data_IF_892393196959
#
_entry.id   IF_892393196959
#
_cell.length_a   1.000
_cell.length_b   1.000
_cell.length_c   1.000
_cell.angle_alpha   90.00
_cell.angle_beta   90.00
_cell.angle_gamma   90.00
#
_symmetry.space_group_name_H-M   'P 1'
#
loop_
_entity.id
_entity.type
_entity.pdbx_description
1 polymer ?
#
# COMPACT_ATOMS: atom_id res chain seq x y z
N UNK A 1 57.63 -23.40 8.32
CA UNK A 1 56.48 -23.33 9.19
C UNK A 1 57.17 -22.95 10.59
N UNK A 2 56.76 -21.81 11.26
CA UNK A 2 57.70 -21.69 12.19
C UNK A 2 56.22 -22.16 13.40
N UNK A 3 56.67 -23.67 14.05
CA UNK A 3 55.92 -23.87 15.04
C UNK A 3 55.90 -22.64 16.49
N UNK A 4 54.92 -22.15 16.72
CA UNK A 4 54.80 -21.44 17.50
C UNK A 4 55.24 -22.08 18.82
N UNK A 5 56.31 -21.72 19.69
CA UNK A 5 56.50 -22.62 20.96
C UNK A 5 56.01 -21.37 22.16
N UNK A 6 54.74 -21.72 22.49
CA UNK A 6 53.86 -20.81 23.75
C UNK A 6 54.94 -21.48 24.64
N UNK A 7 55.66 -20.57 25.29
CA UNK A 7 56.28 -21.40 27.10
C UNK A 7 55.60 -20.94 27.89
N UNK A 8 54.27 -21.14 27.85
CA UNK A 8 53.03 -20.10 29.47
C UNK A 8 53.12 -21.88 30.08
N UNK A 9 53.59 -20.97 31.42
CA UNK A 9 53.74 -22.42 32.79
C UNK A 9 52.23 -22.86 32.90
N UNK A 10 51.48 -21.63 32.30
CA UNK A 10 49.64 -22.20 32.73
C UNK A 10 49.33 -23.11 31.77
N UNK A 11 49.73 -23.64 30.93
CA UNK A 11 49.28 -24.59 29.69
C UNK A 11 49.11 -25.83 30.16
N UNK A 12 48.93 -26.50 31.71
CA UNK A 12 48.73 -27.82 31.99
C UNK A 12 47.39 -27.16 32.85
N UNK A 13 47.03 -26.59 32.94
CA UNK A 13 46.05 -26.17 33.93
C UNK A 13 44.89 -26.38 32.89
N UNK A 14 43.85 -27.30 32.87
CA UNK A 14 42.51 -27.77 32.11
C UNK A 14 42.04 -25.87 32.42
N UNK A 15 42.17 -24.96 31.22
CA UNK A 15 40.94 -24.04 31.09
C UNK A 15 40.47 -24.51 30.57
N UNK A 16 39.05 -24.97 31.69
CA UNK A 16 37.62 -24.95 31.12
C UNK A 16 37.53 -23.62 29.79
N UNK A 17 37.34 -24.81 28.35
CA UNK A 17 37.14 -23.62 27.09
C UNK A 17 36.17 -22.35 27.45
N UNK A 18 37.16 -21.28 27.56
CA UNK A 18 36.49 -20.19 28.05
C UNK A 18 35.23 -20.18 27.51
N UNK A 19 34.74 -20.57 26.61
CA UNK A 19 33.75 -19.79 25.16
C UNK A 19 33.07 -21.16 24.91
N UNK A 20 32.53 -21.82 26.13
CA UNK A 20 31.25 -23.25 25.65
C UNK A 20 29.85 -22.13 25.22
N UNK A 21 30.28 -22.37 23.79
CA UNK A 21 28.88 -21.73 22.75
C UNK A 21 28.23 -22.78 22.26
N UNK A 22 27.76 -23.24 23.46
CA UNK A 22 25.99 -24.08 23.14
C UNK A 22 25.61 -22.92 22.36
N UNK A 23 25.28 -23.35 21.13
CA UNK A 23 24.47 -22.87 20.33
C UNK A 23 22.52 -22.62 19.73
N UNK A 24 22.33 -22.92 20.65
CA UNK A 24 20.50 -22.31 21.58
C UNK A 24 20.39 -21.13 21.09
N UNK A 25 19.67 -20.88 20.41
CA UNK A 25 18.86 -19.84 20.52
C UNK A 25 17.96 -19.51 21.29
N UNK A 26 17.63 -18.68 22.23
CA UNK A 26 16.81 -18.49 23.49
C UNK A 26 15.69 -19.09 22.77
N UNK A 27 14.71 -19.26 23.93
CA UNK A 27 13.08 -19.31 23.26
C UNK A 27 12.66 -18.10 23.23
N UNK A 28 13.08 -16.71 23.80
CA UNK A 28 12.10 -15.86 23.50
C UNK A 28 12.74 -15.15 22.12
N UNK A 29 13.48 -15.45 21.74
CA UNK A 29 14.63 -14.97 20.39
C UNK A 29 13.33 -14.48 19.27
N UNK A 30 13.62 -13.27 18.84
CA UNK A 30 12.30 -12.81 17.54
C UNK A 30 12.59 -13.77 16.42
N UNK A 31 13.74 -14.36 16.49
CA UNK A 31 13.37 -15.61 15.24
C UNK A 31 12.96 -16.45 15.62
N UNK A 32 12.69 -16.98 16.51
CA UNK A 32 11.71 -18.02 17.05
C UNK A 32 10.14 -17.61 16.79
N UNK A 33 9.88 -16.91 17.31
CA UNK A 33 8.61 -16.14 16.70
C UNK A 33 8.56 -15.92 15.38
N UNK A 34 9.45 -15.54 14.65
CA UNK A 34 9.58 -15.34 12.67
C UNK A 34 8.79 -16.80 12.63
N UNK A 35 9.84 -18.09 12.60
CA UNK A 35 9.29 -19.24 12.45
C UNK A 35 7.93 -19.64 12.47
N UNK A 36 8.03 -19.13 13.91
CA UNK A 36 5.72 -19.67 14.26
C UNK A 36 5.17 -19.25 13.58
N UNK A 37 5.18 -17.76 13.50
CA UNK A 37 4.31 -16.99 12.18
C UNK A 37 4.18 -17.74 10.62
N UNK A 38 5.28 -18.22 10.53
CA UNK A 38 5.79 -18.51 9.10
C UNK A 38 4.73 -19.73 9.01
N UNK A 39 5.04 -20.87 10.04
CA UNK A 39 4.76 -22.23 9.90
C UNK A 39 3.28 -21.73 9.62
N UNK A 40 2.42 -21.49 10.47
CA UNK A 40 1.28 -21.13 10.25
C UNK A 40 0.31 -20.73 8.87
N UNK A 41 1.59 -20.22 7.94
CA UNK A 41 0.94 -19.17 6.66
C UNK A 41 1.06 -20.51 5.25
N UNK A 42 0.22 -20.51 4.76
CA UNK A 42 0.03 -21.08 3.28
C UNK A 42 0.95 -20.85 2.16
N UNK A 43 2.04 -21.80 2.19
CA UNK A 43 3.28 -21.61 0.60
C UNK A 43 3.12 -21.98 -0.02
N UNK A 44 1.53 -23.05 -0.49
CA UNK A 44 1.71 -23.72 -1.86
C UNK A 44 2.01 -23.47 -2.99
N UNK A 45 1.58 -21.75 -3.49
CA UNK A 45 1.97 -21.08 -4.45
C UNK A 45 3.03 -20.83 -4.67
N UNK A 46 4.26 -20.47 -3.22
CA UNK A 46 5.60 -20.54 -3.55
C UNK A 46 6.16 -21.92 -4.01
N UNK A 47 5.61 -22.95 -3.63
CA UNK A 47 6.53 -24.33 -3.72
C UNK A 47 6.11 -24.54 -5.18
N UNK A 48 4.93 -23.79 -5.85
CA UNK A 48 4.50 -24.54 -7.05
C UNK A 48 5.68 -23.50 -8.02
N UNK A 49 5.95 -22.59 -7.57
CA UNK A 49 7.18 -21.80 -8.18
C UNK A 49 8.41 -22.44 -8.83
N UNK A 50 8.70 -23.21 -7.54
CA UNK A 50 9.93 -24.14 -7.19
C UNK A 50 9.85 -25.43 -6.75
N UNK A 51 9.23 -26.46 -8.55
CA UNK A 51 9.01 -27.63 -8.39
C UNK A 51 10.04 -28.59 -7.95
N UNK A 52 11.39 -27.76 -8.26
CA UNK A 52 12.38 -28.88 -8.17
C UNK A 52 13.54 -28.45 -6.96
N UNK A 53 13.95 -29.43 -6.53
CA UNK A 53 14.84 -29.15 -5.19
C UNK A 53 16.00 -28.49 -5.77
N UNK A 54 15.59 -27.68 -4.60
CA UNK A 54 16.79 -26.47 -4.14
C UNK A 54 17.78 -26.50 -3.17
N UNK A 55 18.78 -25.68 -3.67
CA UNK A 55 19.90 -25.90 -2.95
C UNK A 55 19.42 -25.71 -1.56
N UNK A 56 18.49 -24.38 -1.30
CA UNK A 56 17.62 -24.03 -0.05
C UNK A 56 16.23 -24.10 -0.12
N UNK A 57 15.45 -24.68 0.61
CA UNK A 57 13.99 -24.72 0.91
C UNK A 57 13.66 -23.53 0.34
N UNK A 58 12.73 -22.69 -0.33
CA UNK A 58 12.03 -21.25 -0.63
C UNK A 58 11.30 -20.76 0.56
N UNK A 59 10.38 -21.60 1.87
CA UNK A 59 10.19 -21.07 2.95
C UNK A 59 11.42 -20.68 3.62
N UNK A 60 12.47 -21.77 3.66
CA UNK A 60 13.42 -20.89 4.38
C UNK A 60 13.94 -19.68 4.03
N UNK A 61 14.27 -19.68 2.48
CA UNK A 61 14.58 -18.67 2.09
C UNK A 61 13.63 -17.50 2.08
N UNK A 62 12.49 -17.63 2.14
CA UNK A 62 11.89 -16.41 2.40
C UNK A 62 11.99 -15.81 3.73
N UNK A 63 11.80 -16.70 5.09
CA UNK A 63 12.27 -16.32 6.51
C UNK A 63 13.70 -15.44 6.25
N UNK A 64 14.70 -16.21 5.99
CA UNK A 64 15.82 -15.24 5.99
C UNK A 64 15.42 -13.95 5.64
N UNK A 65 15.35 -13.87 4.54
CA UNK A 65 15.12 -12.36 3.79
C UNK A 65 14.04 -11.59 4.51
N UNK A 66 13.03 -12.03 4.99
CA UNK A 66 12.84 -11.24 6.21
C UNK A 66 13.27 -11.01 7.40
N UNK A 67 14.29 -11.45 8.02
CA UNK A 67 15.23 -11.76 9.18
C UNK A 67 15.99 -10.50 8.77
N UNK A 68 16.72 -10.92 7.21
CA UNK A 68 17.73 -9.75 6.88
C UNK A 68 17.06 -8.37 6.85
N UNK A 69 15.74 -8.45 6.16
CA UNK A 69 15.61 -6.93 5.99
C UNK A 69 14.67 -6.68 7.21
N UNK A 70 14.55 -7.17 8.22
CA UNK A 70 13.73 -6.73 9.95
C UNK A 70 15.16 -6.15 10.04
N UNK A 71 16.63 -6.32 10.46
CA UNK A 71 17.94 -5.98 10.99
C UNK A 71 18.47 -4.76 10.29
N UNK A 72 17.98 -4.45 8.76
CA UNK A 72 18.22 -3.03 8.08
C UNK A 72 19.42 -3.68 6.97
N UNK A 73 19.19 -5.22 6.24
CA UNK A 73 19.88 -5.93 5.63
C UNK A 73 19.51 -6.23 3.93
N UNK A 74 19.28 -5.43 3.40
CA UNK A 74 18.76 -5.58 1.98
C UNK A 74 19.38 -6.09 0.81
N UNK A 75 20.67 -5.46 0.59
CA UNK A 75 21.40 -6.38 -0.64
C UNK A 75 21.57 -8.12 -0.35
N UNK A 76 21.55 -8.69 -1.62
CA UNK A 76 21.66 -9.72 -2.03
C UNK A 76 23.08 -10.24 -0.68
N UNK A 77 24.34 -9.26 -1.49
CA UNK A 77 25.47 -9.73 -0.73
C UNK A 77 25.58 -9.94 0.32
N UNK A 78 24.86 -8.87 1.01
CA UNK A 78 24.47 -8.76 2.69
C UNK A 78 24.03 -9.71 3.19
N UNK A 79 23.04 -10.04 2.63
CA UNK A 79 21.74 -11.34 3.00
C UNK A 79 22.76 -12.70 3.16
N UNK A 80 23.54 -12.82 1.90
CA UNK A 80 24.01 -14.17 2.04
C UNK A 80 25.52 -14.07 3.26
N UNK A 81 26.38 -13.04 3.19
CA UNK A 81 26.99 -12.75 4.48
C UNK A 81 26.10 -12.81 5.77
N UNK A 82 24.89 -11.97 5.62
CA UNK A 82 24.34 -12.55 7.39
C UNK A 82 24.01 -14.19 7.91
N UNK A 83 23.65 -14.87 6.76
CA UNK A 83 23.75 -16.31 6.51
C UNK A 83 24.80 -17.12 6.85
N UNK A 84 26.22 -16.76 6.41
CA UNK A 84 27.26 -16.98 7.20
C UNK A 84 27.57 -16.68 8.67
N UNK A 85 27.37 -15.64 8.84
CA UNK A 85 27.82 -15.14 10.29
C UNK A 85 27.32 -15.18 11.29
N UNK A 86 25.93 -15.24 10.57
CA UNK A 86 24.82 -15.13 12.27
C UNK A 86 24.18 -16.47 12.61
N UNK A 87 24.06 -16.84 14.07
CA UNK A 87 23.44 -17.86 14.22
C UNK A 87 22.05 -18.15 14.08
N UNK A 88 21.45 -16.91 14.24
CA UNK A 88 19.62 -16.63 14.12
C UNK A 88 20.12 -16.96 12.60
N UNK A 89 20.27 -16.17 11.15
CA UNK A 89 20.00 -16.69 10.25
C UNK A 89 20.20 -18.18 9.54
N UNK A 90 21.24 -18.79 10.24
CA UNK A 90 21.67 -20.42 10.11
C UNK A 90 20.64 -21.16 10.48
N UNK A 91 19.94 -20.75 11.83
CA UNK A 91 18.70 -21.41 12.39
C UNK A 91 17.69 -20.99 11.44
N UNK A 92 17.13 -20.09 10.79
CA UNK A 92 15.99 -20.33 9.28
C UNK A 92 16.70 -20.25 8.55
N UNK A 93 17.49 -21.06 8.07
CA UNK A 93 17.81 -21.88 6.80
C UNK A 93 17.42 -23.36 7.01
N UNK A 94 18.18 -23.60 8.67
CA UNK A 94 17.51 -25.15 8.89
C UNK A 94 18.54 -26.36 7.73
N UNK A 95 20.06 -25.96 7.38
CA UNK A 95 20.15 -26.24 6.56
C UNK A 95 21.77 -25.83 6.59
N UNK A 96 22.60 -26.61 6.38
CA UNK A 96 24.05 -26.60 6.41
C UNK A 96 24.36 -25.63 5.24
N UNK A 97 23.55 -25.60 3.76
CA UNK A 97 23.69 -25.22 2.61
C UNK A 97 23.41 -23.54 2.83
N UNK A 98 24.90 -23.03 2.76
CA UNK A 98 24.46 -21.11 2.77
C UNK A 98 24.17 -20.72 1.14
N UNK A 99 23.02 -20.17 1.18
CA UNK A 99 22.85 -19.46 -0.48
C UNK A 99 23.86 -18.13 -0.32
N UNK A 100 24.00 -18.44 -2.07
CA UNK A 100 25.04 -17.41 -2.62
C UNK A 100 24.12 -15.91 -2.69
N UNK A 101 24.66 -15.05 -3.40
CA UNK A 101 23.71 -13.95 -3.47
C UNK A 101 23.29 -14.26 -4.93
N UNK A 102 23.14 -14.98 -6.15
CA UNK A 102 23.08 -15.25 -6.77
C UNK A 102 21.51 -16.10 -6.85
N UNK A 103 21.65 -17.12 -5.45
CA UNK A 103 20.45 -18.21 -5.21
C UNK A 103 19.34 -17.05 -4.91
N UNK A 104 19.57 -16.09 -4.10
CA UNK A 104 18.64 -15.21 -3.54
C UNK A 104 18.10 -14.50 -4.62
N UNK A 105 19.05 -13.80 -5.29
CA UNK A 105 18.51 -12.68 -6.27
C UNK A 105 17.19 -13.65 -7.10
N UNK A 106 17.41 -15.09 -7.86
CA UNK A 106 17.08 -16.07 -8.21
C UNK A 106 15.35 -15.96 -7.54
N UNK A 107 15.82 -16.26 -6.28
CA UNK A 107 14.50 -16.26 -5.57
C UNK A 107 13.77 -15.33 -5.47
N UNK A 108 14.10 -14.24 -5.24
CA UNK A 108 13.52 -12.62 -5.53
C UNK A 108 12.80 -12.78 -6.73
N UNK A 109 13.30 -12.76 -7.94
CA UNK A 109 13.17 -12.70 -9.22
C UNK A 109 11.91 -13.83 -9.37
N UNK A 110 11.59 -15.22 -9.32
CA UNK A 110 10.71 -15.92 -8.98
C UNK A 110 9.61 -16.01 -8.59
N UNK A 111 10.19 -15.48 -7.28
CA UNK A 111 8.81 -15.06 -6.65
C UNK A 111 8.00 -14.06 -6.73
N UNK A 112 8.16 -12.96 -7.51
CA UNK A 112 7.65 -12.13 -7.74
C UNK A 112 6.32 -11.73 -7.42
N UNK A 113 5.78 -12.40 -7.88
CA UNK A 113 4.47 -12.19 -8.23
C UNK A 113 3.86 -12.87 -6.54
N UNK A 114 3.90 -13.59 -6.05
CA UNK A 114 3.74 -14.69 -4.77
C UNK A 114 3.99 -13.77 -3.25
N UNK A 115 5.06 -12.51 -3.50
CA UNK A 115 5.63 -12.12 -1.77
C UNK A 115 4.38 -11.25 -1.91
N UNK A 116 3.23 -10.95 -2.90
CA UNK A 116 2.56 -9.68 -2.37
C UNK A 116 1.49 -10.89 -1.60
N UNK A 117 1.33 -11.77 -1.99
CA UNK A 117 0.46 -12.67 -1.14
C UNK A 117 0.70 -13.14 0.04
N UNK A 118 2.12 -13.54 -0.10
CA UNK A 118 2.90 -13.69 1.57
C UNK A 118 3.08 -12.56 2.45
N UNK A 119 2.59 -11.30 1.63
CA UNK A 119 2.80 -10.13 2.66
C UNK A 119 1.15 -9.92 3.20
N UNK A 120 0.17 -10.40 2.21
CA UNK A 120 -1.37 -10.29 2.92
C UNK A 120 -1.57 -11.48 3.99
N UNK A 121 -1.02 -12.07 3.86
CA UNK A 121 -1.45 -14.05 4.59
C UNK A 121 -0.45 -13.15 6.25
N UNK A 122 0.49 -12.69 5.79
CA UNK A 122 1.65 -12.43 7.08
C UNK A 122 0.91 -11.32 7.93
N UNK A 123 0.88 -10.12 7.24
CA UNK A 123 -0.73 -8.73 7.93
C UNK A 123 -1.60 -9.13 8.64
N UNK A 124 -2.91 -10.10 8.05
CA UNK A 124 -3.33 -10.99 8.46
C UNK A 124 -3.50 -12.07 10.10
N UNK A 125 -1.91 -12.57 9.95
CA UNK A 125 -1.24 -13.06 11.37
C UNK A 125 -1.35 -11.97 12.65
N UNK A 126 -0.45 -11.28 11.72
CA UNK A 126 0.09 -10.23 12.54
C UNK A 126 -1.08 -9.72 13.36
N UNK A 127 -2.04 -9.23 12.42
CA UNK A 127 -3.21 -8.31 13.46
C UNK A 127 -4.52 -9.30 14.21
N UNK A 128 -4.05 -10.14 14.14
CA UNK A 128 -4.59 -11.42 14.89
C UNK A 128 -4.07 -11.48 15.94
N UNK A 129 -3.05 -11.51 16.05
CA UNK A 129 -1.99 -11.86 17.58
C UNK A 129 -1.36 -10.74 18.04
N UNK A 130 -1.70 -9.58 17.19
CA UNK A 130 -1.57 -7.90 17.50
C UNK A 130 -2.54 -7.82 18.26
N UNK A 131 -4.21 -8.27 18.32
CA UNK A 131 -5.62 -7.71 18.61
C UNK A 131 -5.71 -6.79 18.37
N UNK A 132 -6.11 -6.31 17.13
CA UNK A 132 -5.79 -4.85 16.19
C UNK A 132 -7.38 -4.88 15.99
N UNK A 133 -8.02 -3.81 16.12
CA UNK A 133 -9.49 -3.91 15.43
C UNK A 133 -8.97 -2.98 14.18
N UNK A 134 -9.79 -3.79 13.30
CA UNK A 134 -9.96 -3.23 11.75
C UNK A 134 -10.96 -1.88 11.33
N UNK A 135 -11.31 -1.86 12.24
CA UNK A 135 -12.59 -0.84 12.21
C UNK A 135 -11.99 0.63 11.53
N UNK A 136 -10.92 0.56 11.64
CA UNK A 136 -10.48 1.86 11.14
C UNK A 136 -9.10 2.41 10.86
N UNK A 137 -9.15 2.64 9.70
CA UNK A 137 -8.06 2.77 8.68
C UNK A 137 -7.30 3.92 8.37
N UNK A 138 -6.14 4.14 8.16
CA UNK A 138 -5.45 5.52 7.97
C UNK A 138 -4.85 5.46 6.71
N UNK A 139 -5.01 6.53 6.42
CA UNK A 139 -4.67 6.58 4.82
C UNK A 139 -3.49 7.66 4.64
N UNK A 140 -2.34 7.60 3.87
CA UNK A 140 -1.64 8.61 3.65
C UNK A 140 -0.62 8.24 2.57
N UNK A 141 -0.20 9.35 2.00
CA UNK A 141 0.89 9.22 0.39
C UNK A 141 2.19 9.19 1.31
N UNK A 142 3.13 8.15 0.31
CA UNK A 142 4.99 9.00 0.90
C UNK A 142 5.51 8.81 -0.66
N UNK A 143 6.12 9.12 -1.10
CA UNK A 143 6.99 9.39 -2.52
C UNK A 143 8.81 9.04 -2.15
N UNK A 144 8.66 7.66 -2.95
CA UNK A 144 9.79 6.51 -2.89
C UNK A 144 10.55 6.79 -4.47
N UNK A 145 11.11 6.99 -4.50
CA UNK A 145 12.10 6.99 -6.02
C UNK A 145 12.08 5.51 -6.41
N UNK A 146 11.84 5.03 -7.53
CA UNK A 146 12.15 3.87 -8.33
C UNK A 146 13.11 3.70 -8.85
N UNK A 147 13.75 2.72 -9.47
CA UNK A 147 15.31 2.56 -9.78
C UNK A 147 14.96 3.03 -11.65
N UNK A 148 14.33 3.68 -12.11
CA UNK A 148 13.97 4.53 -12.89
C UNK A 148 15.18 4.38 -13.77
N UNK A 149 15.13 4.84 -15.51
CA UNK A 149 16.49 5.56 -15.72
C UNK A 149 15.89 6.55 -16.21
N UNK A 150 16.80 7.35 -15.92
CA UNK A 150 16.72 8.59 -15.78
C UNK A 150 16.15 9.64 -16.81
N UNK A 151 16.98 8.52 -17.50
CA UNK A 151 16.63 9.36 -19.40
C UNK A 151 15.95 8.77 -20.20
N UNK A 152 14.67 8.74 -19.94
CA UNK A 152 13.14 8.10 -20.38
C UNK A 152 12.58 9.37 -20.97
N UNK A 153 13.75 10.22 -21.67
CA UNK A 153 12.78 11.23 -22.69
C UNK A 153 12.61 9.71 -23.99
N UNK A 154 11.17 9.64 -24.30
CA UNK A 154 10.74 8.73 -25.43
C UNK A 154 11.13 9.93 -26.67
N UNK A 155 12.00 9.78 -27.32
CA UNK A 155 12.32 10.36 -28.45
C UNK A 155 11.12 10.24 -29.26
N UNK A 156 10.89 11.72 -29.94
CA UNK A 156 9.34 11.96 -30.82
C UNK A 156 9.41 10.66 -32.36
N UNK A 157 10.61 10.59 -32.63
CA UNK A 157 10.73 9.76 -33.72
C UNK A 157 10.71 8.44 -32.97
N UNK A 158 10.86 7.84 -31.70
CA UNK A 158 10.29 6.40 -31.57
C UNK A 158 8.96 6.34 -31.45
N UNK A 159 7.91 7.71 -30.77
CA UNK A 159 6.31 7.63 -30.49
C UNK A 159 5.77 7.59 -31.61
N UNK A 160 6.13 8.76 -32.73
CA UNK A 160 5.79 8.73 -34.37
C UNK A 160 5.53 6.77 -34.81
N UNK A 161 7.48 6.09 -34.79
CA UNK A 161 6.96 4.99 -35.46
C UNK A 161 6.12 3.62 -34.71
N UNK A 162 6.30 4.49 -33.11
CA UNK A 162 5.18 3.04 -32.47
C UNK A 162 3.42 3.29 -32.94
N UNK A 163 3.18 4.92 -33.48
CA UNK A 163 1.48 5.02 -33.42
C UNK A 163 1.21 4.41 -34.91
N UNK A 164 2.69 5.05 -35.93
CA UNK A 164 2.30 4.32 -37.19
C UNK A 164 2.01 2.65 -36.72
N UNK A 165 3.17 1.96 -36.07
CA UNK A 165 2.91 0.44 -35.95
C UNK A 165 1.53 0.03 -35.52
N UNK A 166 1.09 0.99 -34.58
CA UNK A 166 -0.23 0.57 -33.56
C UNK A 166 -1.49 0.51 -34.42
N UNK A 167 -1.58 1.75 -35.49
CA UNK A 167 -2.34 2.30 -36.23
C UNK A 167 -2.66 0.84 -37.26
N UNK A 168 -1.74 0.34 -37.91
CA UNK A 168 -1.56 -0.53 -38.60
C UNK A 168 -1.97 -1.98 -38.25
N UNK A 169 -1.57 -2.42 -36.87
CA UNK A 169 -2.12 -3.49 -36.08
C UNK A 169 -3.79 -3.37 -35.86
N UNK A 170 -4.14 -1.77 -35.68
CA UNK A 170 -5.64 -1.65 -35.26
C UNK A 170 -5.83 -2.42 -36.78
N UNK A 171 -5.55 -1.65 -37.86
CA UNK A 171 -6.38 -2.28 -39.01
C UNK A 171 -6.57 -3.33 -39.23
N UNK A 172 -5.41 -3.86 -39.01
CA UNK A 172 -5.51 -5.69 -39.49
C UNK A 172 -6.20 -6.34 -38.32
N UNK A 173 -6.22 -5.61 -37.08
CA UNK A 173 -7.42 -6.45 -36.17
C UNK A 173 -8.66 -6.28 -36.74
N UNK A 174 -9.37 -4.87 -37.20
CA UNK A 174 -10.59 -4.73 -37.79
C UNK A 174 -10.95 -5.34 -38.67
N UNK A 175 -9.54 -5.44 -39.98
CA UNK A 175 -9.88 -6.79 -40.89
C UNK A 175 -10.00 -7.52 -40.66
N UNK A 176 -9.09 -8.49 -39.34
CA UNK A 176 -9.28 -10.17 -39.06
C UNK A 176 -10.97 -10.35 -38.14
N UNK A 177 -11.27 -8.76 -37.75
CA UNK A 177 -12.35 -9.02 -37.07
C UNK A 177 -13.32 -9.20 -37.92
N UNK A 178 -14.10 -8.39 -39.05
CA UNK A 178 -14.69 -8.27 -39.89
C UNK A 178 -14.59 -9.47 -41.06
N UNK A 179 -13.86 -10.33 -40.95
CA UNK A 179 -13.48 -11.19 -41.66
C UNK A 179 -13.92 -12.56 -41.02
N UNK A 180 -13.66 -12.54 -39.32
CA UNK A 180 -14.11 -13.71 -38.88
C UNK A 180 -15.75 -13.75 -38.32
N UNK A 181 -16.16 -12.76 -38.32
CA UNK A 181 -17.33 -12.37 -37.96
C UNK A 181 -18.70 -12.08 -39.19
N UNK A 182 -18.30 -11.87 -40.32
CA UNK A 182 -18.64 -11.46 -41.51
C UNK A 182 -19.41 -10.38 -41.44
N UNK A 183 -18.68 -9.24 -40.94
CA UNK A 183 -19.34 -7.92 -40.69
C UNK A 183 -18.59 -6.73 -41.30
N UNK A 184 -18.93 -5.49 -41.72
CA UNK A 184 -18.44 -4.52 -42.26
C UNK A 184 -18.45 -3.28 -40.98
N UNK A 185 -17.25 -3.43 -40.18
CA UNK A 185 -16.89 -2.25 -39.14
C UNK A 185 -16.12 -1.52 -38.92
N UNK A 186 -15.89 -0.11 -39.75
CA UNK A 186 -14.93 0.68 -39.73
C UNK A 186 -13.75 1.06 -38.73
N UNK A 187 -14.49 0.60 -37.15
CA UNK A 187 -13.86 1.13 -36.13
C UNK A 187 -13.57 -0.09 -35.00
N UNK A 188 -12.65 0.40 -34.25
CA UNK A 188 -12.46 -0.95 -32.88
C UNK A 188 -13.67 -0.19 -31.77
N UNK A 189 -14.42 0.50 -31.93
CA UNK A 189 -15.57 0.96 -30.64
C UNK A 189 -16.58 0.09 -31.13
N UNK A 190 -17.02 0.11 -32.34
CA UNK A 190 -18.40 -0.57 -33.10
C UNK A 190 -17.86 -2.27 -33.01
N UNK A 191 -16.52 -2.49 -32.69
CA UNK A 191 -16.56 -3.54 -32.54
C UNK A 191 -16.01 -4.47 -31.27
N UNK A 192 -15.93 -3.53 -30.09
CA UNK A 192 -16.35 -3.39 -28.77
C UNK A 192 -17.56 -3.68 -28.77
N UNK A 193 -19.01 -2.60 -28.90
CA UNK A 193 -20.00 -2.23 -28.43
C UNK A 193 -20.71 -3.66 -29.27
N UNK A 194 -20.38 -4.71 -30.28
CA UNK A 194 -20.76 -5.73 -30.81
C UNK A 194 -20.22 -7.02 -29.77
N UNK A 195 -19.23 -6.62 -29.72
CA UNK A 195 -18.65 -8.10 -28.93
C UNK A 195 -19.31 -7.79 -27.31
N UNK A 196 -19.38 -7.11 -26.96
CA UNK A 196 -20.45 -6.43 -25.46
C UNK A 196 -21.86 -7.04 -25.73
N UNK A 197 -22.60 -6.87 -26.58
CA UNK A 197 -23.70 -7.62 -27.30
C UNK A 197 -23.89 -8.67 -27.35
N UNK A 198 -22.87 -9.65 -27.11
CA UNK A 198 -22.64 -10.60 -27.66
C UNK A 198 -22.46 -11.67 -25.77
N UNK A 199 -23.61 -11.81 -25.39
CA UNK A 199 -23.97 -12.29 -24.16
C UNK A 199 -23.30 -13.72 -23.74
N UNK A 200 -21.80 -13.62 -23.11
CA UNK A 200 -20.57 -14.53 -23.69
C UNK A 200 -21.07 -15.20 -22.01
N UNK A 201 -21.89 -16.51 -22.05
CA UNK A 201 -21.73 -17.20 -20.57
C UNK A 201 -21.00 -17.52 -20.01
N UNK A 202 -21.20 -17.19 -18.47
CA UNK A 202 -20.85 -17.32 -17.15
C UNK A 202 -20.50 -18.76 -16.60
N UNK A 203 -19.43 -18.98 -16.45
CA UNK A 203 -19.19 -20.61 -15.38
C UNK A 203 -19.19 -20.83 -14.04
N UNK A 204 -19.93 -21.07 -13.47
CA UNK A 204 -19.74 -21.66 -12.31
C UNK A 204 -19.00 -23.16 -11.67
N UNK A 205 -17.93 -23.25 -10.99
CA UNK A 205 -17.56 -24.35 -10.60
C UNK A 205 -15.92 -23.54 -10.04
N UNK A 206 -15.14 -24.94 -9.67
CA UNK A 206 -13.86 -24.52 -8.71
C UNK A 206 -12.89 -24.99 -10.30
N UNK A 207 -11.85 -23.76 -10.38
CA UNK A 207 -10.86 -24.38 -10.81
C UNK A 207 -10.47 -23.83 -12.34
N UNK A 208 -9.70 -22.91 -13.09
CA UNK A 208 -9.40 -22.13 -14.04
C UNK A 208 -10.50 -21.37 -14.92
N UNK A 209 -12.07 -21.10 -15.15
CA UNK A 209 -12.86 -20.86 -15.54
C UNK A 209 -13.59 -20.03 -14.86
N UNK A 210 -13.59 -19.69 -13.59
CA UNK A 210 -13.59 -18.51 -13.32
C UNK A 210 -13.05 -16.84 -13.79
N UNK A 211 -13.47 -15.67 -13.99
CA UNK A 211 -12.76 -14.63 -14.60
C UNK A 211 -11.91 -13.90 -13.80
N UNK A 212 -11.05 -13.50 -13.71
CA UNK A 212 -9.66 -12.76 -13.06
C UNK A 212 -10.40 -11.72 -12.12
N UNK A 213 -11.58 -11.05 -12.26
CA UNK A 213 -12.62 -9.98 -11.61
C UNK A 213 -13.42 -10.77 -10.13
N UNK A 214 -13.75 -12.38 -10.46
CA UNK A 214 -14.41 -12.77 -9.64
C UNK A 214 -13.51 -13.20 -8.45
N UNK A 215 -12.19 -14.36 -9.23
CA UNK A 215 -11.40 -14.28 -8.52
C UNK A 215 -10.61 -13.56 -7.43
N UNK A 216 -11.07 -12.06 -8.08
CA UNK A 216 -10.48 -11.07 -7.22
C UNK A 216 -11.43 -10.38 -5.92
N UNK A 217 -12.70 -10.62 -6.36
CA UNK A 217 -13.60 -10.39 -5.40
C UNK A 217 -13.89 -11.61 -4.35
N UNK A 218 -13.61 -13.05 -4.49
CA UNK A 218 -13.87 -14.00 -3.72
C UNK A 218 -12.22 -13.57 -2.82
N UNK A 219 -11.42 -13.23 -3.34
CA UNK A 219 -10.39 -13.35 -2.41
C UNK A 219 -9.92 -11.87 -1.62
N UNK A 220 -10.92 -10.92 -1.88
CA UNK A 220 -11.22 -9.54 -1.51
C UNK A 220 -12.33 -9.64 -0.11
N UNK A 221 -13.40 -11.12 -0.30
CA UNK A 221 -14.16 -11.04 0.74
C UNK A 221 -13.97 -11.99 1.83
N UNK A 222 -12.93 -13.36 1.23
CA UNK A 222 -12.90 -13.59 2.42
C UNK A 222 -11.09 -13.06 3.08
N UNK A 223 -11.20 -11.76 3.12
CA UNK A 223 -10.58 -10.89 4.15
C UNK A 223 -11.30 -10.07 5.06
N UNK A 224 -12.30 -10.57 6.12
CA UNK A 224 -12.90 -10.26 6.90
C UNK A 224 -12.47 -8.77 7.51
N UNK A 225 -12.29 -7.64 6.67
CA UNK A 225 -11.81 -6.82 7.66
C UNK A 225 -13.07 -5.26 7.17
N UNK A 226 -14.04 -5.66 8.56
CA UNK A 226 -14.72 -4.71 8.43
C UNK A 226 -14.15 -3.00 8.65
N UNK A 227 -14.19 -2.37 7.67
CA UNK A 227 -13.79 -1.09 7.36
C UNK A 227 -14.88 -0.04 8.27
N UNK A 228 -15.37 0.61 9.03
CA UNK A 228 -15.95 1.46 9.25
C UNK A 228 -15.79 2.98 8.94
N UNK A 229 -14.21 3.48 9.33
CA UNK A 229 -13.71 4.21 9.79
C UNK A 229 -12.83 5.02 8.68
N UNK A 230 -12.75 5.91 8.01
CA UNK A 230 -11.51 6.46 7.13
C UNK A 230 -11.35 7.97 7.33
N UNK A 231 -9.78 7.88 7.53
CA UNK A 231 -9.25 8.52 7.69
C UNK A 231 -8.09 9.25 6.61
N UNK A 232 -8.50 10.30 6.63
CA UNK A 232 -6.66 10.46 5.52
C UNK A 232 -6.51 11.91 5.55
N UNK A 233 -5.96 12.30 4.84
CA UNK A 233 -5.13 13.93 5.17
C UNK A 233 -5.82 14.71 3.34
N UNK A 234 -5.73 16.15 4.17
CA UNK A 234 -6.17 16.89 2.96
C UNK A 234 -6.22 16.90 1.23
N UNK A 235 -4.96 15.98 0.90
CA UNK A 235 -5.12 15.83 -0.55
C UNK A 235 -6.14 14.81 -0.86
N UNK A 236 -6.79 14.03 -0.40
CA UNK A 236 -8.02 13.03 -0.53
C UNK A 236 -9.28 13.56 -0.43
N UNK A 237 -9.09 15.40 -0.57
CA UNK A 237 -10.92 15.29 -0.14
C UNK A 237 -11.42 15.84 -1.86
N UNK A 238 -12.01 15.23 -1.77
CA UNK A 238 -12.63 15.01 -3.50
C UNK A 238 -13.98 14.63 -3.42
N UNK A 239 -14.97 15.06 -4.46
CA UNK A 239 -16.24 14.64 -4.64
C UNK A 239 -16.29 13.29 -4.85
N UNK A 240 -15.87 12.73 -5.89
CA UNK A 240 -15.66 10.66 -6.01
C UNK A 240 -14.73 10.11 -4.95
N UNK A 241 -14.23 10.99 -3.86
CA UNK A 241 -13.71 9.82 -2.71
C UNK A 241 -14.59 9.86 -1.39
N UNK A 242 -15.64 11.52 -1.51
CA UNK A 242 -16.71 11.36 -0.74
C UNK A 242 -18.09 10.81 -1.18
N UNK A 243 -18.06 10.15 -2.03
CA UNK A 243 -19.32 9.36 -2.91
C UNK A 243 -19.28 8.02 -2.73
N UNK A 244 -17.44 7.61 -2.57
CA UNK A 244 -17.41 6.28 -2.35
C UNK A 244 -17.75 5.80 -1.04
N UNK A 245 -17.13 6.39 -0.46
CA UNK A 245 -17.06 6.36 1.09
C UNK A 245 -18.86 6.29 1.53
N UNK A 246 -19.54 7.11 1.28
CA UNK A 246 -21.15 7.21 1.24
C UNK A 246 -21.77 5.92 0.71
N UNK A 247 -21.26 5.71 -0.55
CA UNK A 247 -21.81 4.54 -0.83
C UNK A 247 -21.71 3.10 -0.28
N UNK A 248 -20.01 3.16 0.12
CA UNK A 248 -20.00 2.16 0.99
C UNK A 248 -20.12 2.12 2.45
N UNK A 249 -20.62 2.79 2.72
CA UNK A 249 -21.28 3.01 4.10
C UNK A 249 -20.51 3.21 5.35
N UNK A 250 -18.94 3.87 4.67
CA UNK A 250 -17.60 4.03 5.53
C UNK A 250 -17.88 5.48 6.00
N UNK A 251 -17.63 5.92 7.14
CA UNK A 251 -17.77 7.46 8.05
C UNK A 251 -16.10 7.99 7.35
N UNK A 252 -16.28 9.23 7.07
CA UNK A 252 -15.28 9.89 6.15
C UNK A 252 -14.79 11.03 7.75
N UNK A 253 -13.51 10.82 7.90
CA UNK A 253 -12.50 11.55 8.68
C UNK A 253 -11.10 12.37 7.23
N UNK A 254 -12.14 13.08 6.34
CA UNK A 254 -10.81 13.07 5.84
C UNK A 254 -10.40 15.21 5.89
N UNK A 255 -9.66 15.05 6.34
CA UNK A 255 -9.28 17.00 6.64
C UNK A 255 -10.16 17.61 5.52
N UNK A 256 -10.60 18.93 5.18
CA UNK A 256 -10.61 19.48 4.80
C UNK A 256 -9.38 20.11 3.80
N UNK A 257 -9.02 20.60 2.61
CA UNK A 257 -8.41 21.41 2.24
C UNK A 257 -7.68 22.59 2.85
N UNK A 258 -8.59 23.31 3.32
CA UNK A 258 -8.79 24.71 3.84
C UNK A 258 -9.06 25.01 5.63
N UNK A 259 -9.08 23.30 6.05
CA UNK A 259 -9.24 23.58 7.25
C UNK A 259 -8.72 24.29 8.39
N UNK A 260 -7.08 24.08 8.27
CA UNK A 260 -6.02 24.96 8.93
C UNK A 260 -6.86 26.67 8.91
N UNK A 261 -6.96 26.85 7.62
CA UNK A 261 -6.99 28.43 6.98
C UNK A 261 -8.56 28.77 7.41
N UNK A 262 -9.48 28.03 7.34
CA UNK A 262 -10.97 28.13 8.03
C UNK A 262 -10.72 28.58 9.51
N UNK A 263 -9.59 28.16 10.19
CA UNK A 263 -9.64 28.89 11.92
C UNK A 263 -9.37 30.52 11.51
N UNK A 264 -8.62 31.04 10.93
CA UNK A 264 -8.47 32.23 11.10
C UNK A 264 -9.91 33.32 10.76
N UNK A 265 -9.76 34.29 11.49
CA UNK A 265 -10.85 35.94 11.75
C UNK A 265 -10.95 35.97 10.52
N UNK A 266 -9.93 36.08 9.46
CA UNK A 266 -10.57 37.08 8.29
C UNK A 266 -11.09 35.75 7.37
N UNK A 267 -10.30 34.49 7.37
CA UNK A 267 -11.21 33.50 6.40
C UNK A 267 -12.70 33.58 6.81
N UNK A 268 -13.08 33.37 8.20
CA UNK A 268 -14.36 33.59 8.49
C UNK A 268 -15.45 34.42 8.25
N UNK A 269 -14.60 36.02 8.12
CA UNK A 269 -15.22 37.09 7.70
C UNK A 269 -15.16 37.52 6.27
N UNK A 270 -14.80 36.55 5.36
CA UNK A 270 -14.59 36.69 4.37
C UNK A 270 -16.02 36.24 3.30
N UNK A 271 -16.57 37.52 2.90
CA UNK A 271 -18.35 36.98 2.41
C UNK A 271 -18.05 36.12 1.21
N UNK A 272 -16.96 36.37 0.29
CA UNK A 272 -16.92 35.57 -0.84
C UNK A 272 -16.64 34.33 -1.20
N UNK A 273 -16.13 33.92 -0.11
CA UNK A 273 -15.76 32.56 -0.12
C UNK A 273 -17.04 31.56 -0.31
N UNK A 274 -16.45 30.49 -1.10
CA UNK A 274 -17.55 29.87 -1.74
C UNK A 274 -17.79 28.87 0.14
N UNK A 275 -16.90 28.18 0.63
CA UNK A 275 -16.96 27.63 2.18
C UNK A 275 -17.77 28.82 3.22
N UNK A 276 -18.12 29.65 2.52
CA UNK A 276 -19.20 30.93 3.78
C UNK A 276 -20.19 30.85 2.84
N UNK A 277 -20.88 30.89 1.88
CA UNK A 277 -22.09 30.63 1.14
C UNK A 277 -23.10 29.57 1.67
N UNK A 278 -24.19 30.03 1.52
CA UNK A 278 -25.59 29.60 2.14
C UNK A 278 -26.42 29.08 0.87
N UNK A 279 -26.39 27.89 0.11
CA UNK A 279 -27.18 27.09 -0.43
C UNK A 279 -28.74 26.45 -0.40
N UNK A 280 -29.85 26.94 -1.14
CA UNK A 280 -31.06 26.56 -1.02
C UNK A 280 -31.16 25.54 -1.92
N UNK A 281 -31.46 24.03 -1.30
CA UNK A 281 -31.69 23.25 -2.24
C UNK A 281 -32.83 22.95 -3.01
N UNK A 282 -33.97 23.59 -2.09
CA UNK A 282 -35.33 23.82 -3.16
C UNK A 282 -35.65 25.01 -3.84
N UNK A 283 -35.07 26.12 -3.70
CA UNK A 283 -35.16 27.09 -4.61
C UNK A 283 -33.62 27.00 -5.31
N UNK A 284 -32.74 26.52 -5.54
CA UNK A 284 -31.46 26.67 -5.99
C UNK A 284 -31.04 28.06 -6.06
N UNK A 285 -30.83 28.20 -4.96
CA UNK A 285 -30.14 29.68 -4.64
C UNK A 285 -29.07 30.23 -4.14
N UNK A 286 -28.81 30.32 -3.92
CA UNK A 286 -26.51 30.69 -3.46
C UNK A 286 -26.84 32.46 -2.49
N UNK A 287 -26.56 31.96 -1.59
CA UNK A 287 -26.80 33.46 -0.77
C UNK A 287 -24.86 33.55 -0.12
N UNK A 288 -25.01 34.91 0.65
CA UNK A 288 -24.04 35.52 0.93
C UNK A 288 -24.34 35.00 2.43
N UNK A 289 -23.90 35.11 3.74
CA UNK A 289 -23.90 35.29 5.16
C UNK A 289 -24.90 36.96 5.06
N UNK A 290 -24.62 37.85 4.29
CA UNK A 290 -25.03 39.38 4.70
C UNK A 290 -26.65 38.90 4.00
N UNK A 291 -27.43 37.86 3.37
CA UNK A 291 -28.16 38.17 2.53
C UNK A 291 -28.53 38.11 1.11
N UNK A 292 -26.58 38.44 0.82
CA UNK A 292 -26.88 38.81 -0.65
C UNK A 292 -27.22 37.61 -1.69
N UNK A 293 -28.29 37.58 -2.60
CA UNK A 293 -28.56 36.35 -3.30
C UNK A 293 -27.13 36.39 -4.26
N UNK A 294 -26.59 35.78 -5.10
CA UNK A 294 -25.83 35.18 -6.46
C UNK A 294 -26.39 34.83 -7.19
N UNK A 295 -26.53 35.68 -8.72
CA UNK A 295 -27.17 35.05 -9.63
C UNK A 295 -27.03 33.79 -10.91
N UNK A 296 -27.69 33.08 -10.46
CA UNK A 296 -27.89 31.94 -11.69
C UNK A 296 -27.08 32.26 -12.37
N UNK A 297 -26.00 31.45 -13.20
CA UNK A 297 -25.71 31.52 -14.93
C UNK A 297 -26.12 30.47 -15.53
N UNK A 298 -24.83 28.97 -15.49
CA UNK A 298 -25.38 27.85 -15.97
C UNK A 298 -25.09 26.97 -15.09
N UNK A 299 -25.40 25.28 -15.40
CA UNK A 299 -24.82 24.18 -15.30
C UNK A 299 -23.65 23.62 -15.80
N UNK A 300 -22.55 23.51 -15.06
CA UNK A 300 -21.02 22.99 -15.94
C UNK A 300 -21.63 21.31 -16.89
N UNK A 301 -20.94 21.05 -17.44
CA UNK A 301 -21.04 19.85 -18.50
C UNK A 301 -21.30 18.65 -17.24
N UNK A 302 -20.64 19.00 -16.38
CA UNK A 302 -20.84 17.17 -15.20
C UNK A 302 -22.10 17.69 -14.83
N UNK A 303 -23.02 18.61 -14.79
CA UNK A 303 -24.69 18.56 -14.29
C UNK A 303 -24.17 18.67 -12.42
N UNK A 304 -22.99 18.26 -12.04
CA UNK A 304 -22.91 18.33 -10.88
C UNK A 304 -22.66 20.15 -10.66
N UNK A 305 -21.94 20.46 -11.36
CA UNK A 305 -21.35 21.85 -10.66
C UNK A 305 -22.44 23.17 -11.06
N UNK A 306 -22.49 23.77 -10.46
CA UNK A 306 -23.48 24.82 -10.63
C UNK A 306 -22.25 26.53 -10.16
N UNK A 307 -22.53 26.90 -12.12
CA UNK A 307 -21.96 28.70 -11.85
C UNK A 307 -23.08 29.86 -11.21
N UNK A 308 -22.25 30.79 -10.13
CA UNK A 308 -23.16 31.67 -10.04
C UNK A 308 -22.14 32.84 -10.49
N UNK A 309 -22.75 33.71 -10.69
CA UNK A 309 -22.39 35.27 -10.52
C UNK A 309 -22.34 36.56 -9.60
N UNK A 310 -21.62 36.82 -8.47
CA UNK A 310 -21.82 37.79 -7.71
C UNK A 310 -21.98 39.00 -8.14
N UNK A 311 -23.32 39.71 -8.06
CA UNK A 311 -23.80 40.61 -8.64
C UNK A 311 -22.80 42.26 -8.01
N UNK A 312 -22.17 42.24 -6.78
CA UNK A 312 -21.32 43.22 -6.39
C UNK A 312 -19.88 43.25 -7.12
N UNK A 313 -19.18 42.27 -7.01
CA UNK A 313 -18.24 42.04 -7.07
C UNK A 313 -17.55 41.27 -9.11
N UNK A 314 -18.90 41.21 -9.60
CA UNK A 314 -18.97 40.67 -10.89
C UNK A 314 -18.30 39.39 -10.86
N UNK A 315 -17.74 38.91 -9.84
CA UNK A 315 -16.77 37.50 -9.99
C UNK A 315 -18.06 36.31 -10.23
N UNK A 316 -17.42 35.45 -11.27
CA UNK A 316 -17.60 34.10 -11.32
C UNK A 316 -17.48 33.11 -10.03
N UNK A 317 -18.67 32.92 -9.23
CA UNK A 317 -18.41 31.45 -8.30
C UNK A 317 -18.95 30.42 -9.15
N UNK A 318 -17.93 29.26 -8.33
CA UNK A 318 -18.30 28.16 -8.72
C UNK A 318 -18.66 27.15 -7.55
N UNK A 319 -19.51 26.67 -7.72
CA UNK A 319 -20.26 25.60 -6.88
C UNK A 319 -20.70 24.45 -6.98
N UNK A 320 -20.13 23.49 -5.78
CA UNK A 320 -21.14 22.42 -6.15
C UNK A 320 -21.83 21.92 -4.59
N UNK A 321 -22.75 21.60 -4.48
CA UNK A 321 -23.80 21.59 -3.45
C UNK A 321 -23.07 19.95 -3.09
N UNK A 322 -23.50 19.11 -3.75
CA UNK A 322 -23.18 17.58 -3.28
C UNK A 322 -21.91 17.75 -2.49
N UNK A 323 -20.61 18.05 -2.93
CA UNK A 323 -19.18 18.74 -2.40
C UNK A 323 -18.96 19.42 -1.49
N UNK A 324 -20.38 19.91 -1.03
CA UNK A 324 -19.99 21.21 0.44
C UNK A 324 -20.97 20.52 1.30
N UNK A 325 -21.62 19.57 0.83
CA UNK A 325 -22.53 18.76 1.90
C UNK A 325 -21.81 17.62 2.47
N UNK A 326 -21.17 17.03 1.88
CA UNK A 326 -20.16 15.81 2.55
C UNK A 326 -19.03 16.27 2.55
N UNK A 327 -18.03 17.53 2.67
CA UNK A 327 -17.31 18.18 2.95
C UNK A 327 -17.35 18.66 4.34
N UNK A 328 -18.64 19.21 4.61
CA UNK A 328 -19.41 19.79 5.70
C UNK A 328 -19.16 18.44 7.08
N UNK A 329 -20.27 17.21 6.55
CA UNK A 329 -20.34 16.06 7.16
C UNK A 329 -18.82 15.58 7.62
N UNK A 330 -17.64 15.44 6.92
CA UNK A 330 -16.58 14.86 6.90
C UNK A 330 -15.78 15.86 8.06
N UNK A 331 -16.38 17.18 8.20
CA UNK A 331 -15.10 17.92 8.64
C UNK A 331 -16.65 18.13 9.84
N UNK A 332 -17.28 18.03 10.37
CA UNK A 332 -17.93 17.92 11.96
C UNK A 332 -17.75 16.43 12.42
N UNK A 333 -17.13 15.65 11.30
CA UNK A 333 -16.84 14.08 12.22
C UNK A 333 -15.19 14.23 12.66
N UNK A 334 -14.79 14.89 12.11
CA UNK A 334 -12.95 15.61 12.55
C UNK A 334 -13.44 16.57 13.68
N UNK A 335 -14.24 17.19 13.55
CA UNK A 335 -14.00 18.09 15.13
C UNK A 335 -14.48 17.85 16.25
N UNK A 336 -15.76 16.41 16.09
CA UNK A 336 -15.39 15.70 17.03
C UNK A 336 -14.63 14.90 18.42
N UNK A 337 -14.71 14.87 19.25
CA UNK A 337 -13.56 14.04 20.55
C UNK A 337 -12.62 13.13 19.59
N UNK A 338 -13.46 12.12 19.17
CA UNK A 338 -13.43 11.12 18.31
C UNK A 338 -12.42 11.37 17.20
N UNK A 339 -12.91 12.18 16.27
CA UNK A 339 -12.65 12.44 15.10
C UNK A 339 -10.97 13.19 15.58
N UNK A 340 -10.72 14.03 16.77
CA UNK A 340 -9.16 14.57 16.60
C UNK A 340 -8.83 13.65 17.44
N UNK A 341 -8.96 12.53 18.11
CA UNK A 341 -8.14 11.40 18.61
C UNK A 341 -7.97 10.84 16.84
N UNK A 342 -8.83 10.53 16.44
CA UNK A 342 -8.61 9.62 15.22
C UNK A 342 -7.25 10.45 13.93
N UNK A 343 -7.54 11.71 13.51
CA UNK A 343 -6.06 12.50 13.82
C UNK A 343 -5.19 12.71 13.82
N UNK A 344 -4.91 12.74 15.33
CA UNK A 344 -3.56 12.89 16.10
C UNK A 344 -3.14 11.49 15.98
N UNK A 345 -3.95 10.24 15.78
CA UNK A 345 -3.48 8.51 15.89
C UNK A 345 -3.19 8.55 14.40
N UNK A 346 -3.46 9.40 12.95
CA UNK A 346 -3.09 8.77 11.92
C UNK A 346 -1.94 9.78 11.96
N UNK A 347 -1.40 10.90 12.58
CA UNK A 347 0.12 11.61 12.49
C UNK A 347 0.84 10.46 12.81
N UNK A 348 0.73 10.29 14.58
CA UNK A 348 1.61 9.43 14.85
C UNK A 348 1.96 7.56 14.33
N UNK A 349 1.10 7.43 13.59
CA UNK A 349 0.93 5.93 13.21
C UNK A 349 1.55 6.00 11.90
N UNK A 350 0.62 6.75 11.09
CA UNK A 350 1.37 6.66 9.40
C UNK A 350 2.52 7.62 9.28
N UNK A 351 2.93 8.62 9.99
CA UNK A 351 3.80 9.57 9.45
C UNK A 351 4.99 8.82 10.08
N UNK A 352 4.62 8.00 11.60
CA UNK A 352 6.00 7.50 12.03
C UNK A 352 5.96 5.77 11.25
N UNK A 353 5.09 5.47 10.41
CA UNK A 353 5.61 4.13 9.50
C UNK A 353 6.10 4.94 8.52
N UNK A 354 6.05 5.44 7.57
CA UNK A 354 6.63 6.28 6.83
C UNK A 354 7.98 6.89 7.04
N UNK A 355 8.19 7.76 8.04
CA UNK A 355 9.79 7.47 8.66
C UNK A 355 10.53 6.42 9.38
N UNK A 356 9.85 5.80 9.86
CA UNK A 356 10.56 4.50 10.25
C UNK A 356 11.39 3.58 8.38
N UNK A 357 10.34 3.66 7.73
CA UNK A 357 10.48 3.00 6.15
C UNK A 357 11.20 4.03 5.61
N UNK A 358 11.41 5.36 5.69
CA UNK A 358 12.79 6.25 4.81
C UNK A 358 13.82 6.38 5.88
N UNK A 359 13.80 6.76 7.13
CA UNK A 359 15.01 7.27 7.86
C UNK A 359 15.89 5.40 8.32
N UNK A 360 15.17 4.93 9.37
CA UNK A 360 15.30 3.76 10.08
C UNK A 360 15.67 2.81 9.28
N UNK A 361 14.81 2.59 8.21
CA UNK A 361 15.32 1.27 7.32
C UNK A 361 15.69 1.80 5.84
N UNK A 362 15.95 3.12 5.85
CA UNK A 362 16.88 3.09 5.04
C UNK A 362 16.27 3.26 3.54
N UNK A 363 14.77 3.43 3.45
CA UNK A 363 14.04 3.44 2.16
C UNK A 363 13.88 4.60 1.11
N UNK A 364 14.92 5.06 0.68
CA UNK A 364 15.15 6.36 0.07
C UNK A 364 14.62 5.51 -1.48
N UNK A 365 15.15 4.75 -2.13
CA UNK A 365 15.37 4.83 -3.01
C UNK A 365 15.54 2.96 -3.65
N UNK A 366 14.29 2.40 -4.07
CA UNK A 366 14.24 1.19 -4.37
C UNK A 366 15.00 0.10 -5.36
N UNK A 367 15.84 -0.81 -5.33
CA UNK A 367 16.76 -1.21 -6.33
C UNK A 367 16.44 -1.68 -7.30
N UNK A 368 15.09 -1.88 -7.79
CA UNK A 368 14.40 -3.05 -8.45
C UNK A 368 13.81 -1.73 -9.56
N UNK A 369 13.59 -2.15 -10.68
CA UNK A 369 13.06 -1.80 -11.83
C UNK A 369 11.72 -2.29 -11.93
N UNK A 370 10.43 -1.91 -12.52
CA UNK A 370 9.24 -2.21 -13.39
C UNK A 370 8.42 -2.92 -11.94
N UNK A 371 6.75 -2.40 -12.15
CA UNK A 371 5.93 -2.17 -11.56
C UNK A 371 5.44 -3.25 -10.29
N UNK A 372 5.90 -4.54 -11.42
CA UNK A 372 5.50 -5.68 -10.47
C UNK A 372 6.72 -5.75 -9.25
N UNK A 373 8.10 -5.43 -9.64
CA UNK A 373 9.42 -5.58 -8.93
C UNK A 373 9.67 -4.91 -7.51
N UNK A 374 8.76 -3.79 -8.15
CA UNK A 374 8.45 -2.30 -7.20
C UNK A 374 7.93 -3.28 -5.96
N UNK A 375 6.45 -3.37 -6.38
CA UNK A 375 5.37 -3.96 -4.99
C UNK A 375 6.18 -5.04 -4.40
N UNK A 376 6.90 -5.91 -5.46
CA UNK A 376 7.72 -6.67 -4.00
C UNK A 376 8.48 -6.30 -3.02
N UNK A 377 9.34 -5.60 -3.89
CA UNK A 377 10.54 -4.76 -3.10
C UNK A 377 9.87 -4.08 -1.91
N UNK A 378 8.63 -3.09 -1.97
CA UNK A 378 8.22 -1.93 -1.17
C UNK A 378 7.07 -3.27 -0.02
N UNK A 379 6.34 -4.33 -0.25
CA UNK A 379 6.04 -5.66 0.58
C UNK A 379 6.65 -6.29 0.84
N UNK A 380 8.05 -6.92 0.91
CA UNK A 380 9.16 -7.32 1.71
C UNK A 380 9.67 -6.27 2.99
N UNK A 381 9.96 -5.00 2.80
CA UNK A 381 9.90 -3.51 3.62
C UNK A 381 8.67 -3.49 4.79
N UNK A 382 7.47 -3.87 4.32
CA UNK A 382 6.54 -4.02 5.12
C UNK A 382 6.10 -4.90 6.11
N UNK A 383 6.59 -6.23 5.66
CA UNK A 383 6.90 -7.84 6.13
C UNK A 383 7.33 -6.78 7.69
N UNK A 384 8.89 -6.69 7.00
CA UNK A 384 9.79 -6.27 8.30
C UNK A 384 9.66 -5.53 9.22
N UNK A 385 8.92 -4.43 8.69
CA UNK A 385 8.66 -3.01 9.30
C UNK A 385 7.37 -3.85 10.47
N UNK A 386 5.87 -4.49 9.92
CA UNK A 386 5.34 -4.74 10.44
C UNK A 386 5.86 -6.27 11.63
N UNK A 387 6.85 -6.86 11.51
CA UNK A 387 7.31 -7.68 12.68
C UNK A 387 8.33 -7.18 13.02
N UNK A 388 9.03 -5.96 12.80
CA UNK A 388 9.61 -5.30 14.00
C UNK A 388 8.40 -4.50 14.65
N UNK A 389 7.27 -3.92 14.44
CA UNK A 389 6.48 -3.08 15.20
C UNK A 389 5.83 -4.27 16.16
N UNK A 390 5.39 -5.29 15.90
CA UNK A 390 5.09 -6.05 16.38
C UNK A 390 6.08 -7.01 17.65
N UNK A 391 7.36 -7.05 17.20
CA UNK A 391 8.15 -6.96 18.46
C UNK A 391 8.49 -6.11 19.70
N UNK A 392 8.11 -4.86 19.25
CA UNK A 392 7.83 -4.19 19.83
C UNK A 392 7.15 -3.76 20.93
N UNK A 393 5.97 -4.22 20.48
CA UNK A 393 4.66 -4.11 20.72
C UNK A 393 4.67 -5.50 22.30
N UNK A 394 5.19 -6.25 21.87
CA UNK A 394 5.65 -7.60 22.89
C UNK A 394 6.17 -7.48 24.26
N UNK A 395 7.44 -6.53 23.41
CA UNK A 395 8.43 -5.87 24.62
C UNK A 395 7.78 -5.34 25.40
N UNK A 396 6.65 -4.41 25.32
CA UNK A 396 6.60 -3.36 25.90
C UNK A 396 4.73 -3.66 26.62
N UNK A 397 5.05 -5.42 25.99
CA UNK A 397 3.59 -5.67 26.65
C UNK A 397 1.97 -4.82 26.58
N UNK A 398 2.36 -3.96 24.97
CA UNK A 398 1.29 -3.19 24.56
C UNK A 398 0.89 -3.65 23.32
N UNK A 399 -0.04 -5.26 23.61
CA UNK A 399 -0.76 -6.05 22.38
C UNK A 399 -2.42 -5.37 23.11
N UNK A 400 -3.67 -5.31 22.10
CA UNK A 400 -4.69 -5.09 22.60
C UNK A 400 -4.94 -2.99 22.12
N UNK A 401 -3.67 -2.74 22.10
CA UNK A 401 -3.73 -0.90 22.12
C UNK A 401 -3.68 -0.18 21.26
N UNK A 402 -4.68 0.10 20.18
CA UNK A 402 -5.16 0.30 18.99
C UNK A 402 -4.84 1.73 18.41
N UNK A 403 -5.47 2.54 19.79
CA UNK A 403 -5.75 4.15 19.80
C UNK A 403 -4.42 4.79 20.85
N UNK A 404 -3.80 5.85 20.82
CA UNK A 404 -3.33 6.57 21.81
C UNK A 404 -4.20 7.37 22.56
N UNK A 405 -4.63 8.29 23.66
CA UNK A 405 -5.53 9.04 23.82
C UNK A 405 -4.41 10.03 23.77
N UNK A 406 -5.67 11.22 23.71
CA UNK A 406 -5.41 12.70 23.32
C UNK A 406 -4.88 12.82 24.98
N UNK A 407 -3.92 13.63 24.88
CA UNK A 407 -3.68 13.94 26.00
C UNK A 407 -4.17 15.17 26.44
N UNK A 408 -5.01 14.27 27.62
CA UNK A 408 -5.88 15.92 28.51
C UNK A 408 -5.15 17.26 28.80
N UNK A 409 -5.08 17.87 28.71
CA UNK A 409 -3.99 19.31 28.70
C UNK A 409 -4.50 19.97 30.28
#
# INVERSE_FOLDING_TARGET
MIKAINNNRYFKFFQPKLFYINQDINNDDPVRLLSAILEEMDFSNLLQVFPNKTKVHPVNMFAVIIYAYSRGIYSTRDIEYLCKDSQRAQYLLNSSNIPDYSAIARFLSKANNIIYELFCQFVEKLLKLSEITTETIYIDGTKIEAYANKYSFVWKKSTLKYKERLEENILQLIEEFNKYFNKELDSIFDILSFLEELKIHKIYGRGKRKSKEQLFLEKIKSQNIEVKNVVADAGYESLSNYEYLKINSYVSYIKPIYYEKSKTRKYKKDLNRVENLEYNEEENRLFRKDGLELKFLYYGKDKKTIYFRNPETEKKVRYNYKFRKLSKESKDNIESEFGKQLRMNRSIQVEGAFAVLKEDMKLRKLKVRGKESTKREIGLFCIAYNFNRYLAKLVRKKQGVILHPLKIA
#
